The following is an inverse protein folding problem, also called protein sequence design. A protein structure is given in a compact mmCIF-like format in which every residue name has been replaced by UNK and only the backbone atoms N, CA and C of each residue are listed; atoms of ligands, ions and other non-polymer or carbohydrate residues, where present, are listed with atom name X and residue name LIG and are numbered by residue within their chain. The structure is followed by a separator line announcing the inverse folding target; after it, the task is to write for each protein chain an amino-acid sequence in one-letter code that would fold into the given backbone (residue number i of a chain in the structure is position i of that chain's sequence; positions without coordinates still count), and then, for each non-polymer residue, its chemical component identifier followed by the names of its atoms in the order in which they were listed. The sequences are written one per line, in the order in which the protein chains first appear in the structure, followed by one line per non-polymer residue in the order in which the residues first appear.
data_IF_165482464058
#
_entry.id   IF_165482464058
#
_cell.length_a   1.000
_cell.length_b   1.000
_cell.length_c   1.000
_cell.angle_alpha   90.00
_cell.angle_beta   90.00
_cell.angle_gamma   90.00
#
_symmetry.space_group_name_H-M   'P 1'
#
loop_
_entity.id
_entity.type
_entity.pdbx_description
1 polymer ?
#
# COMPACT_ATOMS: atom_id res chain seq x y z
N UNK A 1 39.44 18.63 2.60
CA UNK A 1 38.53 18.77 2.09
C UNK A 1 38.20 17.32 2.06
N UNK A 2 37.43 16.31 3.30
CA UNK A 2 36.91 15.41 3.62
C UNK A 2 36.54 14.91 4.92
N UNK A 3 35.01 15.39 6.07
CA UNK A 3 35.23 15.52 7.33
C UNK A 3 33.16 14.47 7.33
N UNK A 4 33.76 12.77 6.97
CA UNK A 4 32.99 12.39 7.31
C UNK A 4 33.68 11.07 8.04
N UNK A 5 33.97 11.00 9.03
CA UNK A 5 34.12 9.23 10.21
C UNK A 5 34.23 9.53 11.28
N UNK A 6 33.55 10.73 12.11
CA UNK A 6 33.51 10.61 13.82
C UNK A 6 32.29 9.87 14.04
N UNK A 7 31.12 9.27 13.74
CA UNK A 7 30.05 8.90 14.24
C UNK A 7 30.22 7.66 14.23
N UNK A 8 31.33 6.71 13.75
CA UNK A 8 31.20 5.54 14.17
C UNK A 8 32.57 4.65 15.47
N UNK A 9 32.99 5.34 16.32
CA UNK A 9 33.78 4.98 16.89
C UNK A 9 33.21 5.16 18.25
N UNK A 10 31.87 5.85 18.60
CA UNK A 10 31.56 5.43 19.93
C UNK A 10 31.06 3.82 20.56
N UNK A 11 30.60 3.22 19.12
CA UNK A 11 29.97 1.77 19.55
C UNK A 11 30.62 0.59 19.68
N UNK A 12 32.01 0.63 20.21
CA UNK A 12 33.25 -0.02 20.00
C UNK A 12 33.54 -0.32 21.53
N UNK A 13 33.31 0.31 22.32
CA UNK A 13 33.76 0.29 23.84
C UNK A 13 32.68 0.36 24.79
N UNK A 14 31.93 -0.56 25.25
CA UNK A 14 31.09 -0.76 26.56
C UNK A 14 30.51 -2.23 26.62
N UNK A 15 30.89 -3.08 26.96
CA UNK A 15 30.09 -3.84 28.22
C UNK A 15 29.48 -4.91 27.96
N UNK A 16 29.66 -6.24 27.14
CA UNK A 16 28.36 -7.14 26.37
C UNK A 16 29.12 -7.65 28.04
N UNK A 17 27.25 -8.01 29.09
CA UNK A 17 27.30 -9.11 30.25
C UNK A 17 27.71 -10.37 30.10
N UNK A 18 28.22 -11.17 30.39
CA UNK A 18 29.08 -12.35 30.47
C UNK A 18 28.05 -13.79 30.02
N UNK A 19 27.29 -13.56 30.71
CA UNK A 19 26.04 -14.40 30.14
C UNK A 19 25.25 -14.77 29.21
N UNK A 20 25.77 -14.05 27.86
CA UNK A 20 25.55 -13.77 26.47
C UNK A 20 26.71 -14.59 25.69
N UNK A 21 27.91 -14.94 26.17
CA UNK A 21 28.93 -15.75 25.32
C UNK A 21 28.75 -17.50 25.29
N UNK A 22 27.85 -17.92 25.84
CA UNK A 22 27.86 -19.88 25.79
C UNK A 22 27.29 -20.21 25.16
N UNK A 23 25.72 -19.57 25.13
CA UNK A 23 24.49 -19.89 24.08
C UNK A 23 24.60 -19.28 22.34
N UNK A 24 25.47 -19.30 21.59
CA UNK A 24 26.30 -18.60 20.59
C UNK A 24 24.99 -19.94 19.37
N UNK A 25 24.22 -20.56 19.44
CA UNK A 25 24.11 -21.41 18.17
C UNK A 25 22.77 -21.88 18.90
N UNK A 26 22.03 -21.97 19.65
CA UNK A 26 20.49 -22.69 19.90
C UNK A 26 19.99 -21.26 20.56
N UNK A 27 19.91 -20.16 20.75
CA UNK A 27 18.79 -19.66 21.34
C UNK A 27 18.58 -18.75 19.98
N UNK A 28 19.40 -18.58 19.28
CA UNK A 28 18.96 -17.69 17.93
C UNK A 28 18.14 -18.36 16.68
N UNK A 29 18.09 -19.56 16.62
CA UNK A 29 17.09 -20.38 15.79
C UNK A 29 15.63 -20.81 16.21
N UNK A 30 15.39 -20.84 17.56
CA UNK A 30 14.24 -20.81 18.06
C UNK A 30 13.58 -19.58 18.21
N UNK A 31 13.89 -18.33 17.62
CA UNK A 31 13.48 -16.91 17.77
C UNK A 31 12.71 -16.79 15.90
N UNK A 32 13.37 -17.78 14.82
CA UNK A 32 13.53 -17.29 13.79
C UNK A 32 12.01 -17.33 12.64
N UNK A 33 10.90 -18.02 14.04
CA UNK A 33 10.14 -18.49 12.83
C UNK A 33 8.44 -18.50 13.36
N UNK A 34 8.40 -17.27 13.86
CA UNK A 34 6.72 -16.92 14.58
C UNK A 34 6.68 -15.16 13.70
N UNK A 35 6.64 -15.53 12.87
CA UNK A 35 6.42 -13.91 11.84
C UNK A 35 4.75 -13.72 12.33
N UNK A 36 4.85 -12.40 13.02
CA UNK A 36 3.46 -12.13 13.55
C UNK A 36 2.71 -11.72 12.01
N UNK A 37 1.52 -12.82 12.12
CA UNK A 37 0.55 -12.37 11.09
C UNK A 37 0.06 -11.20 10.81
N UNK A 38 1.02 -10.45 9.65
CA UNK A 38 0.69 -8.99 8.74
C UNK A 38 -0.27 -9.53 7.63
N UNK A 39 -1.60 -8.75 8.11
CA UNK A 39 -2.41 -8.53 7.13
C UNK A 39 -2.60 -6.60 6.62
N UNK A 40 -2.86 -7.01 5.32
CA UNK A 40 -2.76 -5.99 4.50
C UNK A 40 -4.48 -5.48 3.56
N UNK A 41 -4.81 -4.49 4.25
CA UNK A 41 -6.43 -3.55 3.38
C UNK A 41 -5.58 -3.33 2.06
N UNK A 42 -6.36 -3.38 0.90
CA UNK A 42 -5.69 -2.63 -0.19
C UNK A 42 -7.43 -1.95 -1.01
N UNK A 43 -7.81 -0.69 -1.81
CA UNK A 43 -8.68 -0.37 -1.85
C UNK A 43 -8.22 0.33 -2.65
N UNK A 44 -9.07 0.26 -4.08
CA UNK A 44 -9.46 1.09 -4.98
C UNK A 44 -10.78 2.02 -5.24
N UNK A 45 -10.78 3.06 -5.17
CA UNK A 45 -11.99 4.47 -5.36
C UNK A 45 -12.21 4.78 -6.86
N UNK A 46 -13.21 5.10 -7.37
CA UNK A 46 -12.94 6.20 -7.96
C UNK A 46 -14.06 7.38 -7.89
N UNK A 47 -14.09 8.62 -7.79
CA UNK A 47 -14.75 9.57 -8.20
C UNK A 47 -14.98 10.74 -8.97
N UNK A 48 -16.35 11.12 -8.62
CA UNK A 48 -16.37 12.37 -9.78
C UNK A 48 -16.51 13.24 -8.82
N UNK A 49 -16.18 14.48 -9.79
CA UNK A 49 -15.70 15.87 -9.31
C UNK A 49 -16.52 16.54 -10.40
N UNK A 50 -18.03 16.37 -10.21
CA UNK A 50 -18.59 17.86 -11.52
C UNK A 50 -18.47 18.75 -11.51
N UNK A 51 -17.90 19.83 -10.16
CA UNK A 51 -17.69 20.88 -10.28
C UNK A 51 -16.36 21.19 -10.25
N UNK A 52 -15.27 21.06 -10.82
CA UNK A 52 -14.24 21.02 -10.99
C UNK A 52 -14.29 21.96 -12.70
N UNK A 53 -13.40 22.67 -13.13
CA UNK A 53 -13.19 22.99 -14.33
C UNK A 53 -11.80 22.89 -15.03
N UNK A 54 -10.94 22.84 -13.69
CA UNK A 54 -9.81 22.83 -14.24
C UNK A 54 -8.50 21.60 -13.41
N UNK A 55 -7.52 20.66 -13.98
CA UNK A 55 -6.84 20.20 -13.05
C UNK A 55 -6.52 20.61 -11.53
N UNK A 56 -6.58 22.27 -11.47
CA UNK A 56 -6.24 22.69 -10.01
C UNK A 56 -7.65 22.36 -9.18
N UNK A 57 -8.67 22.04 -9.69
CA UNK A 57 -9.49 22.26 -8.95
C UNK A 57 -9.65 20.56 -8.60
N UNK A 58 -9.75 19.91 -8.98
CA UNK A 58 -9.14 18.49 -8.84
C UNK A 58 -8.37 18.47 -8.11
N UNK A 59 -7.00 18.93 -8.18
CA UNK A 59 -5.85 18.33 -7.09
C UNK A 59 -6.18 19.37 -5.69
N UNK A 60 -6.56 20.20 -5.83
CA UNK A 60 -7.87 20.75 -4.39
C UNK A 60 -8.25 19.30 -3.53
N UNK A 61 -9.28 19.04 -4.54
CA UNK A 61 -9.74 18.03 -3.78
C UNK A 61 -8.95 16.81 -3.77
N UNK A 62 -8.67 16.12 -4.49
CA UNK A 62 -8.07 15.21 -4.20
C UNK A 62 -6.15 15.36 -3.36
N UNK A 63 -5.79 16.30 -2.55
CA UNK A 63 -5.53 16.94 -1.71
C UNK A 63 -6.05 17.06 -0.05
N UNK A 64 -7.11 17.37 -0.18
CA UNK A 64 -7.97 18.06 0.65
C UNK A 64 -8.44 16.16 1.43
N UNK A 65 -9.20 15.37 0.58
CA UNK A 65 -9.45 14.39 0.76
C UNK A 65 -8.17 12.95 1.13
N UNK A 66 -7.20 13.11 0.95
CA UNK A 66 -6.08 12.56 0.91
C UNK A 66 -5.29 13.02 2.51
N UNK A 67 -5.35 14.33 2.19
CA UNK A 67 -5.21 14.58 3.83
C UNK A 67 -6.15 14.16 4.84
N UNK A 68 -6.85 14.35 5.02
CA UNK A 68 -8.30 14.09 5.59
C UNK A 68 -8.24 12.70 5.40
N UNK A 69 -8.56 11.53 4.93
CA UNK A 69 -8.52 10.18 4.92
C UNK A 69 -6.98 9.84 6.03
N UNK A 70 -5.86 10.45 5.32
CA UNK A 70 -4.66 9.94 6.10
C UNK A 70 -4.48 10.02 7.77
N UNK A 71 -5.33 11.84 7.92
CA UNK A 71 -4.96 11.86 9.19
C UNK A 71 -6.08 11.33 10.23
N UNK A 72 -7.36 11.28 9.86
CA UNK A 72 -8.74 10.36 10.46
C UNK A 72 -8.03 8.60 10.90
N UNK A 73 -7.59 7.62 9.80
CA UNK A 73 -7.71 6.61 9.76
C UNK A 73 -6.32 6.13 9.66
N UNK A 74 -5.03 6.71 9.90
CA UNK A 74 -3.67 6.27 9.57
C UNK A 74 -3.81 5.75 8.20
N UNK A 75 -4.42 5.94 7.17
CA UNK A 75 -3.93 5.08 6.06
C UNK A 75 -2.96 5.53 4.85
N UNK A 76 -2.63 5.02 4.07
CA UNK A 76 -1.61 5.40 3.09
C UNK A 76 -2.90 5.78 1.77
N UNK A 77 -2.50 6.91 1.20
CA UNK A 77 -3.61 7.26 -0.07
C UNK A 77 -2.72 8.07 -0.95
N UNK A 78 -2.89 7.82 -2.50
CA UNK A 78 -2.74 8.21 -3.52
C UNK A 78 -3.72 8.27 -4.51
N UNK A 79 -3.13 9.20 -5.38
CA UNK A 79 -3.55 8.88 -6.86
C UNK A 79 -2.73 8.31 -7.53
N UNK A 80 -3.67 7.23 -8.36
CA UNK A 80 -3.06 6.44 -9.14
C UNK A 80 -3.75 5.75 -10.56
N UNK A 81 -4.75 6.53 -11.01
CA UNK A 81 -4.92 6.67 -12.02
C UNK A 81 -5.86 8.61 -12.76
N UNK A 82 -6.07 8.29 -14.31
CA UNK A 82 -6.72 9.88 -14.43
C UNK A 82 -6.66 11.31 -14.53
N UNK A 83 -5.14 11.77 -13.89
CA UNK A 83 -4.46 12.38 -13.35
C UNK A 83 -4.70 13.49 -14.33
N UNK A 84 -5.04 13.36 -15.71
CA UNK A 84 -4.90 14.27 -16.68
C UNK A 84 -6.73 14.58 -16.73
N UNK A 85 -7.47 13.76 -16.42
CA UNK A 85 -8.90 14.54 -16.52
C UNK A 85 -9.19 15.10 -15.25
N UNK A 86 -10.00 16.03 -15.48
CA UNK A 86 -10.24 17.05 -14.38
C UNK A 86 -11.55 16.95 -12.89
N UNK A 87 -12.67 16.21 -14.18
CA UNK A 87 -14.10 15.50 -13.31
C UNK A 87 -13.39 14.34 -12.56
N UNK A 88 -12.63 13.16 -12.63
CA UNK A 88 -12.58 12.23 -12.55
C UNK A 88 -11.67 12.27 -11.84
N UNK A 89 -11.27 11.12 -10.19
CA UNK A 89 -10.05 10.33 -10.34
C UNK A 89 -10.31 9.39 -9.40
N UNK A 90 -9.01 8.39 -9.65
CA UNK A 90 -8.80 6.99 -9.44
C UNK A 90 -7.70 7.21 -8.43
N UNK A 91 -8.19 6.83 -6.95
CA UNK A 91 -7.27 6.55 -5.57
C UNK A 91 -7.26 5.67 -5.26
N UNK A 92 -6.15 5.04 -5.11
CA UNK A 92 -5.29 3.85 -4.18
C UNK A 92 -5.25 4.38 -2.74
N UNK A 93 -5.65 3.18 -1.70
CA UNK A 93 -6.29 3.27 -0.10
C UNK A 93 -4.82 2.54 0.14
N UNK A 94 -4.38 2.20 1.03
CA UNK A 94 -3.81 1.47 2.12
C UNK A 94 -3.32 1.05 3.09
N UNK A 95 -3.72 0.44 3.94
CA UNK A 95 -3.79 0.08 5.56
C UNK A 95 -3.15 -1.44 5.45
N UNK A 96 -2.10 -1.48 6.84
CA UNK A 96 -1.73 -2.63 7.58
C UNK A 96 -2.15 -2.98 8.93
N UNK A 97 -2.00 -4.13 9.64
CA UNK A 97 -2.51 -4.55 10.90
C UNK A 97 -2.69 -5.79 10.74
N UNK A 98 -2.61 -6.04 12.34
CA UNK A 98 -2.29 -7.66 12.83
C UNK A 98 -3.69 -8.43 12.35
N UNK A 99 -4.65 -7.76 12.20
CA UNK A 99 -6.34 -8.21 12.41
C UNK A 99 -6.89 -7.79 10.93
N UNK A 100 -7.00 -8.30 10.58
CA UNK A 100 -8.82 -7.99 9.27
C UNK A 100 -9.69 -7.46 9.74
N UNK A 101 -10.26 -8.30 10.26
CA UNK A 101 -11.40 -7.59 11.02
C UNK A 101 -11.12 -6.02 11.35
N UNK A 102 -10.43 -5.85 12.19
CA UNK A 102 -9.79 -4.05 12.06
C UNK A 102 -9.54 -3.22 11.05
N UNK A 103 -9.16 -4.44 9.75
CA UNK A 103 -8.59 -3.39 8.80
C UNK A 103 -9.88 -3.26 7.95
N UNK A 104 -10.72 -4.18 7.79
CA UNK A 104 -12.12 -4.25 6.99
C UNK A 104 -13.03 -3.06 7.67
N UNK A 105 -13.24 -3.25 8.92
CA UNK A 105 -14.09 -2.03 9.71
C UNK A 105 -13.09 -0.41 9.52
N UNK A 106 -11.26 -0.57 9.44
CA UNK A 106 -11.19 0.73 9.18
C UNK A 106 -11.70 1.36 7.78
N UNK A 107 -11.78 0.24 6.83
CA UNK A 107 -11.88 0.72 5.36
C UNK A 107 -13.93 0.64 5.21
N UNK A 108 -14.30 0.08 5.90
CA UNK A 108 -15.93 0.78 5.81
C UNK A 108 -16.06 2.12 6.31
N UNK A 109 -15.02 2.78 7.66
CA UNK A 109 -14.72 4.10 8.06
C UNK A 109 -14.36 4.93 6.96
N UNK A 110 -13.64 4.48 6.43
CA UNK A 110 -12.82 5.26 5.44
C UNK A 110 -14.08 5.66 4.16
N UNK A 111 -15.03 4.52 3.61
CA UNK A 111 -16.00 4.56 2.39
C UNK A 111 -16.94 5.66 3.65
N UNK A 112 -17.54 5.34 4.40
CA UNK A 112 -18.08 6.57 4.86
C UNK A 112 -17.91 7.87 4.88
N UNK A 113 -16.85 8.07 5.38
CA UNK A 113 -16.01 9.54 5.39
C UNK A 113 -15.50 10.01 3.41
N UNK A 114 -15.86 9.12 2.70
CA UNK A 114 -15.90 9.58 0.89
C UNK A 114 -16.90 9.92 0.90
N UNK A 115 -17.82 8.87 1.23
CA UNK A 115 -19.40 9.30 0.81
C UNK A 115 -19.81 10.82 1.62
N UNK A 116 -19.52 11.22 2.80
CA UNK A 116 -19.89 12.23 3.28
C UNK A 116 -19.37 13.47 3.22
N UNK A 117 -18.18 13.22 1.94
CA UNK A 117 -17.22 14.60 1.21
C UNK A 117 -18.25 15.52 -0.08
N UNK A 118 -19.19 16.42 0.45
CA UNK A 118 -19.68 17.12 -0.46
C UNK A 118 -19.05 17.23 -1.51
N UNK A 119 -17.31 17.39 -1.73
CA UNK A 119 -16.91 17.60 -3.07
C UNK A 119 -16.68 16.88 -4.40
N UNK A 120 -16.69 15.59 -3.75
CA UNK A 120 -16.51 14.74 -4.64
C UNK A 120 -17.64 13.32 -4.48
N UNK A 121 -18.03 12.86 -5.45
CA UNK A 121 -19.40 11.72 -6.02
C UNK A 121 -18.55 10.39 -5.93
N UNK A 122 -19.01 9.09 -4.64
CA UNK A 122 -18.63 8.07 -5.07
C UNK A 122 -18.98 7.16 -6.18
N UNK A 123 -17.93 6.79 -7.19
CA UNK A 123 -18.57 6.32 -7.82
C UNK A 123 -18.27 4.63 -8.30
N UNK A 124 -17.36 4.08 -8.09
CA UNK A 124 -16.88 2.61 -7.90
C UNK A 124 -16.06 2.23 -7.05
N UNK A 125 -15.86 1.02 -6.66
CA UNK A 125 -15.17 0.35 -5.39
C UNK A 125 -14.63 -0.31 -5.59
N UNK A 126 -13.53 -0.90 -4.96
CA UNK A 126 -12.75 -2.41 -5.30
C UNK A 126 -11.77 -2.40 -3.64
N UNK A 127 -12.19 -3.87 -3.19
CA UNK A 127 -11.38 -4.02 -1.83
C UNK A 127 -10.74 -4.86 -1.80
N UNK A 128 -9.61 -5.40 -1.07
CA UNK A 128 -9.12 -6.80 -1.06
C UNK A 128 -8.14 -6.94 0.15
N UNK A 129 -8.59 -7.57 1.37
CA UNK A 129 -7.88 -7.86 2.14
C UNK A 129 -6.86 -9.32 2.26
N UNK A 130 -5.12 -8.37 1.98
CA UNK A 130 -4.23 -9.65 1.77
C UNK A 130 -4.06 -10.41 3.42
N UNK A 131 -4.00 -11.67 3.81
CA UNK A 131 -3.55 -12.51 4.46
C UNK A 131 -2.38 -13.14 4.62
N UNK A 132 -1.64 -13.56 5.60
CA UNK A 132 -0.55 -14.63 5.28
C UNK A 132 0.33 -13.86 5.08
N UNK A 133 0.66 -12.70 4.89
CA UNK A 133 2.09 -11.82 4.76
C UNK A 133 3.00 -12.38 6.43
N UNK A 134 3.81 -13.46 6.02
CA UNK A 134 4.32 -13.94 7.18
C UNK A 134 5.13 -15.22 6.94
N UNK A 135 6.03 -15.12 5.70
CA UNK A 135 7.38 -15.78 6.29
C UNK A 135 7.63 -16.83 5.10
N UNK A 136 7.40 -16.21 3.84
CA UNK A 136 8.49 -17.09 2.91
C UNK A 136 9.18 -15.92 1.79
N UNK A 137 9.64 -14.86 2.14
CA UNK A 137 10.33 -14.52 1.44
C UNK A 137 11.62 -15.66 1.55
N UNK A 138 11.23 -16.68 0.85
CA UNK A 138 12.04 -18.03 0.44
C UNK A 138 13.83 -17.23 0.08
N UNK A 139 14.31 -17.98 0.85
CA UNK A 139 15.80 -17.18 0.03
C UNK A 139 15.88 -16.57 -1.66
N UNK A 140 15.91 -15.64 -1.55
CA UNK A 140 16.23 -14.76 -3.18
C UNK A 140 17.66 -15.24 -3.24
N UNK A 141 18.01 -17.05 -3.17
CA UNK A 141 18.78 -17.76 -3.77
C UNK A 141 19.26 -17.21 -4.82
N UNK A 142 20.23 -15.73 -4.99
CA UNK A 142 20.41 -15.93 -6.92
C UNK A 142 20.33 -16.63 -8.02
N UNK A 143 19.20 -15.82 -8.26
CA UNK A 143 18.96 -16.37 -10.22
C UNK A 143 17.88 -15.30 -10.19
N UNK A 144 18.68 -14.42 -10.88
CA UNK A 144 18.07 -13.90 -12.17
C UNK A 144 16.89 -14.52 -12.73
N UNK A 145 15.62 -14.06 -12.76
CA UNK A 145 14.88 -14.77 -13.52
C UNK A 145 13.52 -13.90 -12.71
N UNK A 146 13.42 -12.94 -13.78
CA UNK A 146 12.73 -11.76 -14.14
C UNK A 146 11.69 -12.60 -14.57
N UNK A 147 10.40 -12.30 -13.79
CA UNK A 147 8.80 -13.55 -14.35
C UNK A 147 8.64 -13.11 -15.66
N UNK A 148 8.57 -13.20 -16.40
CA UNK A 148 8.28 -13.02 -17.81
C UNK A 148 7.00 -11.91 -18.19
N UNK A 149 7.01 -10.56 -19.01
CA UNK A 149 6.50 -9.89 -18.57
C UNK A 149 4.98 -10.26 -18.91
N UNK A 150 4.69 -11.45 -20.10
CA UNK A 150 3.72 -11.87 -20.82
C UNK A 150 2.75 -12.08 -20.30
N UNK A 151 2.11 -12.46 -19.40
CA UNK A 151 0.86 -12.79 -18.56
C UNK A 151 0.20 -11.10 -17.90
N UNK A 152 1.07 -10.26 -17.81
CA UNK A 152 0.33 -8.84 -17.82
C UNK A 152 -0.13 -8.35 -19.02
N UNK A 153 0.21 -8.17 -19.87
CA UNK A 153 -0.07 -8.43 -21.37
C UNK A 153 -1.18 -8.77 -21.59
N UNK A 154 -1.16 -10.48 -21.63
CA UNK A 154 -1.99 -11.19 -22.29
C UNK A 154 -3.09 -10.83 -21.36
N UNK A 155 -3.72 -10.66 -20.32
CA UNK A 155 -4.56 -10.71 -18.87
C UNK A 155 -5.26 -9.00 -19.52
N UNK A 156 -4.28 -8.36 -19.65
CA UNK A 156 -4.77 -6.92 -20.10
C UNK A 156 -5.39 -7.13 -21.68
N UNK A 157 -4.75 -7.72 -22.50
CA UNK A 157 -5.17 -7.58 -24.23
C UNK A 157 -6.65 -8.61 -23.55
N UNK A 158 -7.14 -9.16 -23.14
CA UNK A 158 -8.54 -10.35 -22.84
C UNK A 158 -9.46 -9.32 -22.53
N UNK A 159 -8.87 -8.48 -21.31
CA UNK A 159 -9.95 -7.39 -21.06
C UNK A 159 -10.23 -6.50 -21.62
N UNK A 160 -9.32 -5.94 -22.71
CA UNK A 160 -9.49 -4.80 -23.44
C UNK A 160 -10.88 -5.33 -24.57
N UNK A 161 -10.35 -6.38 -24.97
CA UNK A 161 -11.09 -7.19 -26.30
C UNK A 161 -12.93 -7.45 -25.56
N UNK A 162 -12.73 -7.61 -24.37
CA UNK A 162 -14.48 -7.62 -23.45
C UNK A 162 -14.92 -6.32 -23.38
N UNK A 163 -14.22 -5.30 -23.13
CA UNK A 163 -15.05 -3.76 -23.13
C UNK A 163 -15.06 -3.30 -24.49
N UNK A 164 -14.24 -3.89 -25.37
CA UNK A 164 -15.27 -3.16 -26.84
C UNK A 164 -16.09 -4.08 -27.56
N UNK A 165 -16.15 -5.88 -27.13
CA UNK A 165 -17.54 -5.70 -27.84
C UNK A 165 -18.61 -5.70 -26.70
N UNK A 166 -18.72 -4.67 -26.30
CA UNK A 166 -19.73 -4.14 -25.15
C UNK A 166 -20.41 -3.23 -26.17
N UNK A 167 -19.28 -2.30 -26.80
CA UNK A 167 -20.07 -1.22 -27.08
C UNK A 167 -20.16 -1.37 -28.82
N UNK A 168 -19.97 -2.46 -29.81
CA UNK A 168 -20.82 -2.85 -30.74
C UNK A 168 -21.90 -3.41 -30.66
N UNK A 169 -22.77 -3.70 -29.51
CA UNK A 169 -24.14 -4.14 -29.71
C UNK A 169 -25.27 -3.57 -29.01
#
# INVERSE_FOLDING_TARGET
MRHEDRRLRRYQRGRCPRVLQEHRGQAYARLSTEHSPMVVGVMQIELAIDWAQSLKDKRRVVKSLRDTLHRHHMVSVSEVGDQDIWNRASMGIAIVGSSGSAIGATLDRVLERIRATPDCELTSVSREVLHGWGGSFGHIADNDGCPDDGVLEETLRARANEALERDIA
#
